data_IF_294263546538
#
_entry.id   IF_294263546538
#
_cell.length_a   1.000
_cell.length_b   1.000
_cell.length_c   1.000
_cell.angle_alpha   90.00
_cell.angle_beta   90.00
_cell.angle_gamma   90.00
#
_symmetry.space_group_name_H-M   'P 1'
#
loop_
_entity.id
_entity.type
_entity.pdbx_description
1 polymer ?
#
# COMPACT_ATOMS: atom_id res chain seq x y z
N UNK A 1 14.88 -11.07 1.97
CA UNK A 1 16.69 -10.76 1.49
C UNK A 1 16.46 -9.24 0.52
N UNK A 2 17.69 -8.70 0.52
CA UNK A 2 18.14 -7.50 -0.42
C UNK A 2 18.07 -7.94 -1.71
N UNK A 3 17.35 -7.59 -2.90
CA UNK A 3 16.75 -7.81 -3.96
C UNK A 3 17.77 -8.63 -4.74
N UNK A 4 19.23 -8.21 -4.73
CA UNK A 4 20.45 -9.21 -5.76
C UNK A 4 20.48 -10.66 -4.94
N UNK A 5 20.93 -10.62 -3.61
CA UNK A 5 20.47 -11.64 -2.89
C UNK A 5 18.80 -13.07 -2.94
N UNK A 6 18.02 -12.33 -3.41
CA UNK A 6 16.59 -12.96 -3.58
C UNK A 6 16.84 -13.35 -4.85
N UNK A 7 17.56 -12.53 -6.05
CA UNK A 7 17.67 -12.86 -7.43
C UNK A 7 18.81 -14.54 -7.41
N UNK A 8 19.69 -14.31 -6.39
CA UNK A 8 20.62 -15.43 -6.27
C UNK A 8 19.85 -16.63 -6.08
N UNK A 9 19.24 -16.59 -5.03
CA UNK A 9 18.89 -17.96 -3.99
C UNK A 9 17.77 -18.20 -4.91
N UNK A 10 16.67 -17.75 -5.88
CA UNK A 10 15.50 -18.01 -6.44
C UNK A 10 16.00 -19.54 -7.43
N UNK A 11 16.84 -19.27 -8.34
CA UNK A 11 17.37 -20.83 -9.08
C UNK A 11 17.77 -22.11 -7.96
N UNK A 12 18.27 -21.58 -7.00
CA UNK A 12 18.82 -22.80 -5.75
C UNK A 12 17.37 -23.82 -5.09
N UNK A 13 16.10 -23.00 -5.12
CA UNK A 13 14.90 -23.46 -5.03
C UNK A 13 14.51 -24.60 -5.96
N UNK A 14 13.72 -25.84 -5.75
CA UNK A 14 12.97 -26.89 -6.13
C UNK A 14 11.51 -25.59 -6.58
N UNK A 15 11.13 -26.61 -8.17
CA UNK A 15 9.97 -25.45 -8.45
C UNK A 15 8.83 -25.89 -7.98
N UNK A 16 8.43 -26.75 -6.81
CA UNK A 16 7.83 -26.88 -5.89
C UNK A 16 6.94 -26.75 -4.66
N UNK A 17 8.46 -25.44 -4.19
CA UNK A 17 8.37 -25.18 -3.25
C UNK A 17 7.77 -23.58 -3.25
N UNK A 18 7.02 -23.98 -2.29
CA UNK A 18 5.94 -22.02 -2.44
C UNK A 18 7.08 -21.27 -1.54
N UNK A 19 7.24 -20.13 -2.55
CA UNK A 19 7.56 -19.03 -2.10
C UNK A 19 6.97 -17.55 -1.55
N UNK A 20 7.04 -17.01 -1.02
CA UNK A 20 6.96 -14.81 -0.77
C UNK A 20 8.44 -14.44 -0.51
N UNK A 21 8.56 -13.40 -1.53
CA UNK A 21 9.52 -12.71 -1.71
C UNK A 21 8.82 -11.50 -1.16
N UNK A 22 9.79 -10.25 -0.01
CA UNK A 22 8.98 -9.38 0.06
C UNK A 22 10.35 -8.15 -0.24
N UNK A 23 11.36 -8.49 -1.38
CA UNK A 23 11.85 -7.24 -1.95
C UNK A 23 11.21 -6.91 -3.01
N UNK A 24 11.92 -5.99 -3.58
CA UNK A 24 11.29 -5.24 -4.85
C UNK A 24 11.79 -6.15 -6.15
N UNK A 25 12.08 -7.18 -5.93
CA UNK A 25 12.98 -8.06 -6.89
C UNK A 25 11.82 -8.65 -8.00
N UNK A 26 11.03 -9.02 -7.30
CA UNK A 26 9.99 -9.51 -8.50
C UNK A 26 8.88 -9.25 -7.98
N UNK A 27 8.38 -7.95 -7.81
CA UNK A 27 6.78 -7.59 -7.34
C UNK A 27 6.41 -6.97 -9.21
N UNK A 28 7.07 -6.50 -10.26
CA UNK A 28 6.46 -6.51 -11.49
C UNK A 28 6.74 -7.74 -12.52
N UNK A 29 7.54 -8.52 -11.89
CA UNK A 29 7.87 -9.57 -12.44
C UNK A 29 6.67 -11.03 -13.11
N UNK A 30 6.42 -11.39 -14.66
CA UNK A 30 4.90 -11.71 -14.82
C UNK A 30 5.38 -12.97 -14.08
N UNK A 31 6.46 -13.87 -14.08
CA UNK A 31 6.47 -14.73 -13.24
C UNK A 31 5.72 -15.15 -11.94
N UNK A 32 5.49 -14.17 -11.39
CA UNK A 32 5.09 -13.67 -9.98
C UNK A 32 3.45 -13.74 -9.85
N UNK A 33 3.02 -14.24 -8.45
CA UNK A 33 1.59 -13.41 -8.57
C UNK A 33 2.02 -12.42 -7.40
N UNK A 34 1.36 -11.16 -7.53
CA UNK A 34 1.34 -9.66 -6.98
C UNK A 34 0.74 -10.20 -5.42
N UNK A 35 1.24 -10.53 -4.49
CA UNK A 35 0.42 -10.28 -2.93
C UNK A 35 -0.29 -9.57 -2.50
N UNK A 36 -1.39 -9.27 -3.00
CA UNK A 36 -2.43 -8.19 -2.77
C UNK A 36 -3.94 -8.84 -3.07
N UNK A 37 -3.90 -9.67 -2.24
CA UNK A 37 -5.61 -10.66 -2.66
C UNK A 37 -6.81 -9.58 -2.75
N UNK A 38 -6.74 -9.10 -2.03
CA UNK A 38 -7.96 -7.91 -2.25
C UNK A 38 -8.37 -6.89 -3.90
N UNK A 39 -6.99 -7.70 -4.38
CA UNK A 39 -7.45 -6.99 -5.72
C UNK A 39 -8.04 -8.22 -6.85
N UNK A 40 -8.80 -8.04 -7.52
CA UNK A 40 -9.95 -8.36 -8.19
C UNK A 40 -9.23 -10.28 -9.55
N UNK A 41 -9.67 -10.96 -8.45
CA UNK A 41 -9.43 -12.51 -9.21
C UNK A 41 -7.59 -12.62 -8.47
N UNK A 42 -6.87 -11.99 -7.67
CA UNK A 42 -5.75 -12.15 -7.42
C UNK A 42 -5.72 -13.33 -6.20
N UNK A 43 -6.58 -13.26 -5.01
CA UNK A 43 -6.98 -14.04 -4.12
C UNK A 43 -6.94 -15.66 -4.85
N UNK A 44 -7.15 -16.52 -6.00
CA UNK A 44 -7.42 -17.35 -6.32
C UNK A 44 -6.20 -17.14 -7.39
N UNK A 45 -5.19 -16.33 -7.55
CA UNK A 45 -3.87 -16.62 -8.02
C UNK A 45 -3.00 -16.84 -7.21
N UNK A 46 -3.48 -16.33 -5.81
CA UNK A 46 -2.35 -16.34 -4.78
C UNK A 46 -2.62 -18.07 -4.27
N UNK A 47 -3.60 -18.43 -3.82
CA UNK A 47 -3.60 -19.67 -3.57
C UNK A 47 -3.15 -21.05 -4.47
N UNK A 48 -3.11 -20.64 -5.86
CA UNK A 48 -2.74 -21.45 -6.91
C UNK A 48 -1.13 -21.47 -7.14
N UNK A 49 -0.52 -20.15 -6.81
CA UNK A 49 1.01 -19.85 -6.80
C UNK A 49 1.90 -20.26 -6.07
N UNK A 50 2.87 -21.03 -6.32
CA UNK A 50 4.20 -21.24 -5.61
C UNK A 50 5.43 -20.29 -5.62
N UNK A 51 4.77 -18.50 -6.01
CA UNK A 51 5.80 -17.67 -6.42
C UNK A 51 4.79 -16.09 -6.20
N UNK A 52 5.08 -15.62 -5.13
CA UNK A 52 3.96 -14.59 -4.46
C UNK A 52 5.24 -13.32 -4.29
N UNK A 53 4.93 -11.94 -4.71
CA UNK A 53 5.76 -10.94 -4.18
C UNK A 53 4.86 -9.97 -3.43
N UNK A 54 5.30 -10.06 -2.22
CA UNK A 54 4.56 -8.99 -1.48
C UNK A 54 5.08 -8.13 -1.36
N UNK A 55 4.04 -6.80 -1.50
CA UNK A 55 4.27 -5.29 -1.94
C UNK A 55 4.85 -4.90 -0.78
N UNK A 56 5.34 -3.64 -1.54
CA UNK A 56 5.84 -2.59 -0.79
C UNK A 56 4.90 -1.47 -0.16
N UNK A 57 4.89 -1.16 0.87
CA UNK A 57 4.35 -0.41 2.12
C UNK A 57 3.09 0.60 1.25
N UNK A 58 4.45 1.49 0.98
CA UNK A 58 3.85 2.50 0.31
C UNK A 58 2.71 2.24 -1.29
N UNK A 59 3.59 1.04 -1.65
CA UNK A 59 2.30 1.16 -2.80
C UNK A 59 0.91 0.04 -2.63
N UNK A 60 1.14 -0.33 -1.37
CA UNK A 60 0.05 -1.39 -0.99
C UNK A 60 -0.93 0.02 -0.87
N UNK A 61 -0.68 0.27 -0.52
CA UNK A 61 -1.41 2.08 0.15
C UNK A 61 -2.11 2.94 -1.60
N UNK A 62 -1.11 2.94 -2.58
CA UNK A 62 -1.72 3.58 -3.34
C UNK A 62 -2.49 2.78 -4.46
N UNK A 63 -2.27 1.43 -4.60
CA UNK A 63 -2.63 0.75 -5.36
C UNK A 63 -3.60 0.18 -4.84
N UNK A 64 -4.16 0.23 -3.52
CA UNK A 64 -5.65 -0.07 -3.13
C UNK A 64 -6.59 1.16 -3.44
N UNK A 65 -6.29 2.27 -4.09
CA UNK A 65 -6.78 3.18 -4.26
C UNK A 65 -6.94 3.19 -6.13
N UNK A 66 -5.67 3.41 -6.67
CA UNK A 66 -4.99 3.68 -7.51
C UNK A 66 -5.90 2.80 -8.82
N UNK A 67 -5.30 0.84 -8.57
CA UNK A 67 -6.12 -0.13 -9.10
C UNK A 67 -7.56 -0.28 -9.32
N UNK A 68 -8.45 -0.42 -8.29
CA UNK A 68 -10.13 -0.11 -8.40
C UNK A 68 -10.86 0.93 -9.10
N UNK A 69 -9.51 2.30 -9.02
CA UNK A 69 -10.31 3.48 -9.94
C UNK A 69 -10.04 3.13 -11.53
N UNK A 70 -9.27 2.88 -11.85
CA UNK A 70 -8.63 2.35 -13.55
C UNK A 70 -9.44 0.98 -13.72
N UNK A 71 -9.40 0.29 -12.81
CA UNK A 71 -10.21 -1.17 -13.19
C UNK A 71 -11.58 -1.15 -13.68
N UNK A 72 -12.48 0.27 -13.10
CA UNK A 72 -13.53 0.30 -12.83
C UNK A 72 -14.11 1.53 -14.05
N UNK A 73 -12.66 2.41 -14.43
CA UNK A 73 -13.13 3.20 -15.34
C UNK A 73 -13.84 4.36 -14.93
N UNK A 74 -13.52 4.52 -13.53
CA UNK A 74 -13.55 5.71 -12.79
C UNK A 74 -12.35 6.55 -12.86
N UNK A 75 -11.46 6.26 -13.03
CA UNK A 75 -10.53 7.02 -13.66
C UNK A 75 -9.82 6.37 -15.00
N UNK A 76 -9.21 7.50 -16.08
CA UNK A 76 -8.75 6.78 -17.44
C UNK A 76 -7.29 6.20 -16.63
N UNK A 77 -6.20 5.04 -17.27
CA UNK A 77 -5.21 4.71 -17.29
C UNK A 77 -4.15 5.83 -17.16
N UNK A 78 -4.57 7.03 -18.20
CA UNK A 78 -3.42 7.99 -18.57
C UNK A 78 -3.76 9.24 -17.27
N UNK A 79 -4.93 9.38 -16.42
CA UNK A 79 -5.01 10.22 -15.30
C UNK A 79 -3.49 10.45 -14.65
N UNK A 80 -3.20 11.75 -14.23
CA UNK A 80 -1.72 12.08 -13.74
C UNK A 80 -1.86 11.75 -12.16
N UNK A 81 -2.04 10.82 -11.62
CA UNK A 81 -2.06 10.37 -10.48
C UNK A 81 -1.01 11.09 -9.62
N UNK A 82 -1.37 11.14 -8.57
CA UNK A 82 -0.16 11.60 -7.36
C UNK A 82 -0.54 11.52 -5.93
N UNK A 83 0.42 11.59 -5.12
CA UNK A 83 0.20 10.46 -3.74
C UNK A 83 1.18 11.19 -2.70
N UNK A 84 1.15 11.42 -1.45
CA UNK A 84 1.66 11.79 -0.33
C UNK A 84 1.96 10.44 0.53
N UNK A 85 2.51 9.80 0.56
CA UNK A 85 2.97 8.70 1.63
C UNK A 85 3.52 9.47 3.20
N UNK A 86 2.84 8.66 4.23
CA UNK A 86 3.63 9.62 5.30
C UNK A 86 3.81 7.85 6.42
N UNK A 87 4.91 7.89 6.67
CA UNK A 87 5.04 6.48 7.39
C UNK A 87 5.99 6.61 8.77
N UNK A 88 5.94 5.81 9.77
CA UNK A 88 6.43 5.60 10.59
C UNK A 88 8.44 5.41 10.19
N UNK A 89 9.04 5.22 11.12
CA UNK A 89 10.42 5.27 10.28
C UNK A 89 10.90 3.15 10.71
N UNK A 90 9.85 2.89 10.86
CA UNK A 90 10.61 1.68 10.49
C UNK A 90 10.56 0.90 9.50
N UNK A 91 9.95 1.61 8.22
CA UNK A 91 9.68 1.57 6.84
C UNK A 91 10.89 1.54 6.48
N UNK A 92 12.07 2.02 7.32
CA UNK A 92 13.57 2.89 6.73
C UNK A 92 14.29 0.95 6.67
N UNK A 93 13.32 0.08 7.76
CA UNK A 93 14.34 -0.92 7.78
C UNK A 93 15.60 -0.83 9.29
N UNK A 94 16.71 -1.62 9.51
CA UNK A 94 17.15 -1.31 10.74
C UNK A 94 17.95 -0.19 10.84
N UNK A 95 18.58 0.20 9.68
CA UNK A 95 19.36 1.21 9.62
C UNK A 95 19.07 2.46 10.15
N UNK A 96 17.47 2.76 9.32
CA UNK A 96 16.78 3.92 10.20
C UNK A 96 16.42 3.76 11.72
N UNK A 97 15.76 2.54 11.59
CA UNK A 97 15.30 2.16 13.29
C UNK A 97 16.59 2.93 14.32
N UNK A 98 17.90 1.98 13.90
CA UNK A 98 19.08 2.63 14.47
C UNK A 98 18.81 4.44 15.07
N UNK A 99 19.02 4.97 13.53
CA UNK A 99 19.01 6.18 13.78
C UNK A 99 18.36 6.94 14.72
N UNK A 100 16.91 6.46 14.59
CA UNK A 100 15.91 6.89 15.46
C UNK A 100 15.54 6.76 16.85
N UNK A 101 16.15 5.31 17.34
CA UNK A 101 16.42 4.97 18.31
C UNK A 101 17.54 5.18 19.05
N UNK A 102 18.51 6.01 18.54
CA UNK A 102 19.77 6.16 19.15
C UNK A 102 20.21 6.56 20.41
N UNK A 103 20.31 6.35 21.39
CA UNK A 103 20.78 6.59 22.71
C UNK A 103 21.02 7.83 22.80
N UNK A 104 22.50 8.34 22.25
CA UNK A 104 23.00 9.39 21.65
C UNK A 104 22.40 10.29 20.82
N UNK A 105 21.01 10.02 20.53
CA UNK A 105 19.95 11.33 19.88
C UNK A 105 19.62 12.44 20.58
N UNK A 106 20.40 13.91 20.14
CA UNK A 106 20.16 14.90 20.86
C UNK A 106 18.45 15.56 21.38
N UNK A 107 18.28 15.99 22.25
CA UNK A 107 17.04 16.69 22.17
C UNK A 107 17.15 17.75 21.12
N UNK A 108 16.07 17.44 20.62
CA UNK A 108 15.13 18.62 19.87
C UNK A 108 16.25 18.58 18.41
N UNK A 109 16.20 17.17 18.02
CA UNK A 109 16.70 16.59 17.09
C UNK A 109 16.31 17.19 15.24
N UNK A 110 16.88 17.42 14.33
CA UNK A 110 16.10 17.44 13.12
C UNK A 110 15.07 16.11 12.83
N UNK A 111 15.39 14.78 13.39
CA UNK A 111 14.35 13.83 13.67
C UNK A 111 13.16 13.46 14.37
N UNK A 112 12.61 14.77 14.83
CA UNK A 112 11.66 15.05 15.64
C UNK A 112 10.45 15.78 14.60
N UNK A 113 11.13 16.44 13.39
CA UNK A 113 10.48 16.48 11.93
C UNK A 113 9.96 15.70 10.85
N UNK A 114 8.91 15.46 10.27
CA UNK A 114 8.71 14.94 9.19
C UNK A 114 9.61 14.80 8.17
N UNK A 115 9.83 14.17 7.55
CA UNK A 115 11.18 14.04 6.74
C UNK A 115 10.57 13.59 5.47
N UNK A 116 10.38 14.42 4.20
CA UNK A 116 10.46 14.33 2.71
C UNK A 116 11.73 13.52 1.87
N UNK A 117 11.75 12.85 1.35
CA UNK A 117 12.66 11.98 0.95
C UNK A 117 12.37 11.51 -0.71
N UNK A 118 13.23 10.84 -1.49
CA UNK A 118 13.29 10.45 -2.87
C UNK A 118 12.76 11.59 -3.30
N UNK A 119 12.95 12.99 -3.24
CA UNK A 119 12.35 13.96 -4.02
C UNK A 119 13.00 13.73 -5.40
N UNK A 120 13.62 13.28 -6.00
CA UNK A 120 14.32 13.06 -7.61
C UNK A 120 12.91 12.43 -8.02
N UNK A 121 11.98 11.75 -7.58
CA UNK A 121 10.81 11.13 -8.00
C UNK A 121 11.18 9.62 -9.12
N UNK A 122 12.08 9.42 -7.82
CA UNK A 122 12.79 7.97 -8.24
C UNK A 122 12.68 6.41 -7.30
N UNK A 123 11.66 6.86 -6.92
CA UNK A 123 11.19 5.83 -5.50
C UNK A 123 11.32 4.14 -6.07
N UNK A 124 11.89 3.20 -5.26
CA UNK A 124 11.73 2.30 -5.52
C UNK A 124 10.61 1.50 -6.29
N UNK A 125 9.54 2.00 -5.49
CA UNK A 125 7.92 1.47 -5.22
C UNK A 125 7.14 1.71 -6.01
N UNK A 126 7.97 2.87 -7.27
CA UNK A 126 6.97 3.70 -8.53
C UNK A 126 6.99 2.41 -9.98
N UNK A 127 7.64 1.68 -10.00
CA UNK A 127 7.51 0.58 -10.86
C UNK A 127 6.51 -0.40 -10.63
N UNK A 128 5.99 -0.60 -9.10
CA UNK A 128 4.89 -1.68 -9.16
C UNK A 128 3.40 -0.76 -8.77
N UNK A 129 3.94 0.30 -8.24
CA UNK A 129 2.84 1.09 -8.58
C UNK A 129 2.40 1.40 -9.94
N UNK A 130 2.81 1.46 -10.68
CA UNK A 130 1.95 1.88 -12.30
C UNK A 130 1.90 0.59 -12.49
N UNK A 131 2.32 -0.24 -12.68
CA UNK A 131 2.12 -1.44 -13.65
C UNK A 131 1.25 -1.76 -12.75
N UNK A 132 1.32 -2.05 -11.54
CA UNK A 132 0.04 -3.08 -10.67
C UNK A 132 -1.51 -2.30 -10.64
N UNK A 133 -1.33 -0.76 -10.69
CA UNK A 133 -2.27 0.29 -11.16
C UNK A 133 -2.94 0.19 -12.60
N UNK A 134 -2.37 -0.25 -13.46
CA UNK A 134 -2.42 -0.26 -14.94
C UNK A 134 -2.24 1.27 -15.46
N UNK A 135 -1.82 1.78 -14.88
CA UNK A 135 -1.46 3.46 -15.56
C UNK A 135 -0.45 3.68 -16.83
N UNK A 136 -0.89 3.88 -17.35
CA UNK A 136 0.72 4.70 -18.30
C UNK A 136 1.15 5.64 -17.96
N UNK A 137 1.67 6.26 -17.00
CA UNK A 137 2.22 6.97 -16.55
C UNK A 137 2.58 6.10 -15.14
N UNK A 138 3.94 7.09 -14.99
CA UNK A 138 4.10 6.61 -13.07
C UNK A 138 3.74 7.83 -12.31
N UNK A 139 2.54 7.24 -11.59
CA UNK A 139 2.54 8.64 -10.18
C UNK A 139 3.92 9.31 -9.91
N UNK A 140 3.44 10.42 -9.09
CA UNK A 140 4.14 11.51 -8.91
C UNK A 140 3.96 11.23 -7.35
N UNK A 141 5.04 10.48 -6.72
CA UNK A 141 4.93 9.93 -5.53
C UNK A 141 5.75 10.84 -4.42
N UNK A 142 5.42 11.41 -3.46
CA UNK A 142 5.82 12.07 -2.23
C UNK A 142 6.15 11.26 -0.98
N UNK A 143 7.42 10.61 -0.77
CA UNK A 143 7.15 10.05 0.64
C UNK A 143 7.49 10.57 1.40
N UNK A 144 7.06 10.50 3.20
CA UNK A 144 7.86 11.19 3.95
C UNK A 144 7.42 10.20 5.48
N UNK A 145 8.81 10.43 6.20
CA UNK A 145 9.16 9.69 7.31
C UNK A 145 8.83 10.51 8.54
N UNK A 146 8.10 10.11 9.57
CA UNK A 146 7.82 10.92 11.17
C UNK A 146 8.19 10.50 11.89
N UNK A 147 8.32 10.91 12.91
CA UNK A 147 8.95 10.34 14.57
C UNK A 147 8.12 9.44 15.37
N UNK A 148 7.77 7.92 14.64
CA UNK A 148 7.30 7.26 15.00
C UNK A 148 7.46 5.70 14.43
N UNK A 149 7.30 4.87 15.44
CA UNK A 149 7.76 3.47 15.24
C UNK A 149 7.28 3.39 13.30
N UNK A 150 5.56 2.60 13.91
CA UNK A 150 4.86 1.89 13.05
C UNK A 150 3.73 2.61 12.74
N UNK A 151 2.87 2.86 10.97
CA UNK A 151 1.79 3.25 10.85
C UNK A 151 1.76 3.71 9.41
N UNK A 152 1.26 4.14 8.73
CA UNK A 152 1.29 4.46 7.64
C UNK A 152 -0.31 5.07 7.10
N UNK A 153 -0.59 6.34 6.53
CA UNK A 153 -1.40 6.36 5.30
C UNK A 153 -0.77 7.15 4.09
N UNK A 154 -1.43 6.79 3.17
CA UNK A 154 -1.12 6.94 1.29
C UNK A 154 -3.07 8.45 1.09
N UNK A 155 -2.25 9.33 1.05
CA UNK A 155 -3.00 10.24 0.57
C UNK A 155 -3.13 10.52 -0.98
N UNK A 156 -4.21 10.14 -1.90
CA UNK A 156 -4.60 10.48 -3.48
C UNK A 156 -5.59 11.39 -3.98
N UNK A 157 -5.21 12.75 -4.23
CA UNK A 157 -6.40 13.29 -4.43
C UNK A 157 -6.58 13.03 -6.14
N UNK A 158 -7.79 13.59 -6.33
CA UNK A 158 -8.77 12.92 -7.41
C UNK A 158 -9.18 14.33 -7.69
N UNK A 159 -8.94 14.72 -9.00
CA UNK A 159 -10.24 15.62 -9.77
C UNK A 159 -10.89 14.90 -10.33
N UNK A 160 -12.20 15.15 -10.16
CA UNK A 160 -13.40 14.12 -10.66
C UNK A 160 -14.06 14.62 -12.29
N UNK A 161 -13.53 15.56 -12.50
CA UNK A 161 -13.33 16.20 -13.70
C UNK A 161 -12.64 15.87 -14.52
N UNK A 162 -11.40 15.90 -14.40
CA UNK A 162 -10.11 14.76 -15.15
C UNK A 162 -10.04 13.66 -15.10
N UNK A 163 -10.74 12.84 -14.16
CA UNK A 163 -10.94 11.56 -14.12
C UNK A 163 -12.44 11.14 -14.78
N UNK A 164 -13.73 12.13 -15.15
CA UNK A 164 -14.62 11.68 -15.51
C UNK A 164 -15.95 10.51 -14.66
N UNK A 165 -15.71 11.17 -13.63
CA UNK A 165 -16.58 10.01 -12.14
C UNK A 165 -16.96 10.99 -11.73
N UNK A 166 -17.92 10.86 -10.95
CA UNK A 166 -18.74 11.76 -9.62
C UNK A 166 -18.09 10.71 -8.21
N UNK A 167 -18.14 11.38 -7.12
CA UNK A 167 -17.51 11.22 -5.90
C UNK A 167 -18.51 9.82 -5.75
N UNK A 168 -19.54 9.83 -5.94
CA UNK A 168 -20.85 8.93 -5.40
C UNK A 168 -20.47 7.47 -6.44
N UNK A 169 -19.84 7.79 -7.83
CA UNK A 169 -19.75 6.94 -8.56
C UNK A 169 -18.11 6.09 -7.93
N UNK A 170 -17.64 7.05 -7.53
CA UNK A 170 -15.98 6.45 -7.23
C UNK A 170 -16.22 6.43 -5.62
N UNK A 171 -16.71 6.14 -4.86
CA UNK A 171 -17.18 5.60 -3.59
C UNK A 171 -18.07 4.73 -3.80
N UNK A 172 -19.18 4.27 -4.31
CA UNK A 172 -19.87 3.15 -4.38
C UNK A 172 -18.94 1.98 -5.17
N UNK A 173 -18.27 2.30 -6.34
CA UNK A 173 -17.26 1.54 -7.23
C UNK A 173 -16.24 0.59 -6.32
N UNK A 174 -15.45 1.66 -4.95
CA UNK A 174 -14.38 1.34 -4.30
C UNK A 174 -15.01 0.53 -3.09
N UNK A 175 -16.29 0.59 -2.45
CA UNK A 175 -17.33 -0.08 -1.44
C UNK A 175 -17.26 -1.60 -2.30
N UNK A 176 -17.67 -1.55 -3.58
CA UNK A 176 -18.52 -2.44 -3.70
C UNK A 176 -16.87 -3.53 -4.70
N UNK A 177 -15.89 -3.41 -4.79
CA UNK A 177 -14.68 -3.82 -4.95
C UNK A 177 -14.02 -4.47 -3.78
N UNK A 178 -14.42 -3.54 -2.39
CA UNK A 178 -14.19 -4.08 -1.33
C UNK A 178 -14.91 -5.21 -0.97
N UNK A 179 -15.64 -5.02 -1.23
CA UNK A 179 -16.91 -5.87 -0.08
C UNK A 179 -16.98 -7.09 0.33
N UNK A 180 -15.88 -8.06 -0.44
CA UNK A 180 -15.72 -9.50 0.22
C UNK A 180 -14.13 -9.70 0.99
N UNK A 181 -13.57 -8.10 0.95
CA UNK A 181 -12.14 -8.32 1.39
C UNK A 181 -12.12 -8.83 2.91
N UNK A 182 -10.90 -9.60 3.09
CA UNK A 182 -11.02 -9.93 5.06
C UNK A 182 -10.36 -8.74 5.35
N UNK A 183 -9.27 -8.29 4.85
CA UNK A 183 -8.27 -6.83 6.27
C UNK A 183 -8.62 -5.27 4.90
N UNK A 184 -9.33 -5.17 3.98
CA UNK A 184 -9.75 -4.29 3.68
C UNK A 184 -11.04 -3.56 4.20
N UNK A 185 -11.34 -2.72 4.65
CA UNK A 185 -12.20 -1.73 5.38
C UNK A 185 -12.72 -0.78 4.37
N UNK A 186 -14.19 -0.22 4.02
CA UNK A 186 -14.15 1.07 3.46
C UNK A 186 -15.42 1.92 4.04
N UNK A 187 -15.18 3.16 4.03
CA UNK A 187 -15.87 3.94 4.89
C UNK A 187 -16.68 4.45 3.87
N UNK A 188 -18.10 4.77 4.54
CA UNK A 188 -18.87 5.56 3.75
C UNK A 188 -18.10 6.90 3.29
N UNK A 189 -18.42 7.18 2.01
CA UNK A 189 -18.56 9.00 1.12
C UNK A 189 -18.35 10.03 2.46
N UNK A 190 -17.50 10.81 2.84
CA UNK A 190 -17.61 11.89 3.85
C UNK A 190 -18.22 11.47 5.26
N UNK A 191 -17.56 10.17 5.23
CA UNK A 191 -17.84 9.77 7.11
C UNK A 191 -17.40 10.28 7.94
N UNK A 192 -17.84 11.21 9.25
CA UNK A 192 -17.32 11.73 9.93
C UNK A 192 -15.60 11.14 10.87
N UNK A 193 -14.69 12.07 10.35
CA UNK A 193 -13.57 11.59 10.66
C UNK A 193 -12.84 11.81 12.12
N UNK A 194 -12.14 10.72 12.80
CA UNK A 194 -11.80 10.68 14.20
C UNK A 194 -11.38 12.46 14.47
N UNK A 195 -11.48 12.74 15.48
CA UNK A 195 -10.98 13.85 16.23
C UNK A 195 -10.74 15.25 14.94
N UNK A 196 -11.37 14.89 13.58
CA UNK A 196 -11.46 15.73 12.37
C UNK A 196 -10.01 16.05 11.61
N UNK A 197 -9.61 14.34 11.78
CA UNK A 197 -8.50 14.11 10.84
C UNK A 197 -8.14 12.54 10.94
N UNK A 198 -7.14 12.02 10.51
CA UNK A 198 -6.48 10.89 10.43
C UNK A 198 -4.97 10.91 10.93
N UNK A 199 -5.17 10.29 12.09
CA UNK A 199 -3.02 9.83 12.64
C UNK A 199 -2.74 9.19 11.34
N UNK A 200 -1.98 8.94 10.99
CA UNK A 200 -0.84 8.27 10.63
C UNK A 200 -0.75 7.01 11.00
N UNK A 201 -0.82 6.88 12.65
CA UNK A 201 -0.34 5.63 13.13
C UNK A 201 -1.39 5.15 13.89
N UNK A 202 -3.04 5.80 13.65
CA UNK A 202 -3.73 5.12 14.03
C UNK A 202 -4.46 3.56 13.93
N UNK A 203 -3.75 3.08 12.85
CA UNK A 203 -3.43 1.63 12.66
C UNK A 203 -2.63 0.65 12.73
N UNK A 204 -1.67 1.10 13.96
CA UNK A 204 0.04 0.66 14.52
C UNK A 204 -0.17 -0.44 14.61
N UNK A 205 0.41 -1.63 14.81
CA UNK A 205 0.06 -3.21 15.62
C UNK A 205 -1.22 -3.77 14.74
N UNK A 206 -1.72 -3.34 13.68
CA UNK A 206 -2.86 -3.94 13.50
C UNK A 206 -2.37 -4.50 11.71
N UNK A 207 -3.11 -5.89 11.16
CA UNK A 207 -2.80 -6.27 9.77
C UNK A 207 -4.31 -5.98 8.78
N UNK A 208 -4.57 -4.65 9.39
CA UNK A 208 -6.04 -4.18 8.26
C UNK A 208 -5.41 -3.01 7.14
N UNK A 209 -6.37 -2.57 6.43
CA UNK A 209 -6.27 -1.15 6.16
C UNK A 209 -7.82 -0.80 5.96
N UNK A 210 -7.92 0.66 6.31
CA UNK A 210 -9.10 1.25 6.28
C UNK A 210 -8.99 2.14 5.23
N UNK A 211 -9.87 2.55 3.75
CA UNK A 211 -9.86 3.57 2.79
C UNK A 211 -11.10 4.87 3.35
N UNK A 212 -10.93 5.60 3.82
CA UNK A 212 -11.38 7.08 3.77
C UNK A 212 -11.34 7.87 2.37
N UNK A 213 -12.75 8.51 2.23
CA UNK A 213 -13.03 9.30 1.22
C UNK A 213 -13.95 10.60 1.99
N UNK A 214 -13.50 11.51 1.03
CA UNK A 214 -13.85 12.99 1.53
C UNK A 214 -14.22 13.74 -0.26
N UNK A 215 -15.04 14.46 -0.17
CA UNK A 215 -15.20 15.55 -1.35
C UNK A 215 -15.30 16.96 -0.55
N UNK A 216 -15.00 18.07 -1.43
CA UNK A 216 -15.33 18.87 -1.27
C UNK A 216 -16.54 19.76 -1.23
N UNK A 217 -16.70 21.22 -1.24
CA UNK A 217 -18.29 21.43 -1.33
C UNK A 217 -18.50 21.77 -2.68
N UNK A 218 -17.70 21.72 -3.22
CA UNK A 218 -18.02 21.75 -5.22
C UNK A 218 -18.21 20.46 -6.06
N UNK A 219 -18.09 19.53 -5.18
CA UNK A 219 -18.11 18.04 -5.96
C UNK A 219 -17.19 17.73 -6.97
N UNK A 220 -15.91 18.30 -7.09
CA UNK A 220 -15.16 18.10 -8.04
C UNK A 220 -13.67 17.59 -7.76
N UNK A 221 -13.24 17.71 -6.65
CA UNK A 221 -12.47 17.05 -5.89
C UNK A 221 -12.37 16.51 -4.33
N UNK A 222 -11.89 15.05 -4.94
CA UNK A 222 -11.54 14.06 -3.77
C UNK A 222 -10.25 14.23 -2.89
N UNK A 223 -10.13 13.60 -1.87
CA UNK A 223 -9.06 13.04 -1.39
C UNK A 223 -9.46 11.65 -0.83
N UNK A 224 -8.67 10.37 -1.58
CA UNK A 224 -8.66 9.43 -0.92
C UNK A 224 -7.96 9.31 0.14
N UNK A 225 -8.60 8.32 0.93
CA UNK A 225 -6.78 7.57 2.20
C UNK A 225 -7.11 6.70 2.09
N UNK A 226 -5.79 5.94 2.07
CA UNK A 226 -5.51 4.32 2.80
C UNK A 226 -4.83 4.92 4.24
N UNK A 227 -5.73 4.08 5.44
CA UNK A 227 -4.40 4.02 6.43
C UNK A 227 -4.14 2.35 6.77
N UNK A 228 -3.35 2.71 7.55
CA UNK A 228 -2.75 0.87 7.97
C UNK A 228 -1.64 0.99 8.53
N UNK A 229 -1.01 -0.01 9.37
CA UNK A 229 0.59 -0.44 9.51
C UNK A 229 1.66 -1.14 8.56
N UNK A 230 2.25 -0.13 8.01
CA UNK A 230 3.14 -0.36 7.15
C UNK A 230 4.32 -1.62 7.49
N UNK A 231 4.60 -1.81 8.83
CA UNK A 231 4.75 -3.37 8.68
C UNK A 231 3.67 -4.37 8.89
N UNK A 232 2.39 -4.08 9.46
CA UNK A 232 1.15 -5.27 9.88
C UNK A 232 0.75 -5.36 7.99
N UNK A 233 -0.59 -5.28 7.41
CA UNK A 233 -0.85 -4.76 6.12
C UNK A 233 -0.05 -4.43 4.93
N UNK A 234 1.09 -3.30 5.59
CA UNK A 234 2.04 -3.03 4.61
C UNK A 234 3.09 -3.79 4.16
N UNK A 235 3.08 -4.94 4.91
CA UNK A 235 5.04 -5.72 4.85
C UNK A 235 4.07 -7.24 5.32
N UNK A 236 4.68 -7.85 6.86
CA UNK A 236 4.42 -8.73 7.14
C UNK A 236 2.82 -9.52 7.54
N UNK A 237 1.93 -8.61 7.79
CA UNK A 237 0.91 -8.89 7.62
C UNK A 237 -0.11 -9.48 6.59
N UNK A 238 0.48 -8.88 5.09
CA UNK A 238 0.41 -9.16 4.05
C UNK A 238 1.07 -10.34 3.85
N UNK A 239 2.00 -10.86 3.84
CA UNK A 239 2.93 -12.04 3.84
C UNK A 239 2.10 -13.19 4.44
N UNK A 240 1.85 -13.13 5.91
CA UNK A 240 1.34 -14.17 6.25
C UNK A 240 -0.13 -14.40 5.80
N UNK A 241 -0.91 -13.16 5.68
CA UNK A 241 -2.26 -13.01 4.70
C UNK A 241 -1.72 -14.26 2.79
N UNK A 242 -0.65 -14.03 2.48
CA UNK A 242 -0.45 -14.57 1.22
C UNK A 242 -0.21 -16.32 1.81
N UNK A 243 0.83 -16.34 2.63
CA UNK A 243 0.87 -17.33 3.15
C UNK A 243 -0.24 -18.63 3.57
N UNK A 244 -1.08 -17.68 4.52
CA UNK A 244 -2.46 -18.59 4.66
C UNK A 244 -3.13 -19.10 3.57
N UNK A 245 -3.41 -18.36 2.63
CA UNK A 245 -3.58 -18.36 1.18
C UNK A 245 -3.53 -19.70 0.52
N UNK A 246 -2.25 -19.87 0.19
CA UNK A 246 -1.08 -20.58 -0.39
C UNK A 246 -1.09 -22.29 0.55
N UNK A 247 -1.30 -21.89 1.32
CA UNK A 247 -1.43 -22.95 2.34
C UNK A 247 -2.97 -24.00 2.80
N UNK A 248 -3.38 -22.85 2.02
CA UNK A 248 -5.23 -23.57 2.08
C UNK A 248 -5.88 -23.03 3.46
N UNK A 249 -4.98 -22.42 4.72
CA UNK A 249 -5.47 -22.03 5.54
C UNK A 249 -6.64 -20.77 5.41
N UNK A 250 -7.13 -20.77 6.64
CA UNK A 250 -8.25 -19.66 6.86
C UNK A 250 -7.69 -18.25 6.50
N UNK A 251 -7.64 -17.76 6.02
CA UNK A 251 -7.27 -16.50 5.39
C UNK A 251 -6.28 -15.33 6.29
N UNK A 252 -7.11 -15.09 7.25
CA UNK A 252 -7.28 -14.12 8.53
C UNK A 252 -6.24 -14.65 9.88
N UNK A 253 -5.54 -15.94 9.55
CA UNK A 253 -5.02 -16.73 10.89
C UNK A 253 -4.00 -16.10 10.95
N UNK A 254 -3.91 -15.74 12.48
CA UNK A 254 -2.72 -15.00 13.33
C UNK A 254 -3.02 -13.75 12.41
N UNK A 255 -3.64 -13.07 12.58
CA UNK A 255 -3.49 -11.66 11.60
C UNK A 255 -4.41 -10.43 12.73
N UNK A 256 -4.29 -9.40 13.31
CA UNK A 256 -4.89 -8.49 14.03
C UNK A 256 -5.56 -7.49 13.85
#
# INVERSE_FOLDING_TARGET
LPDAASKEVMPLLRPDVKVLDTSTAFRTDAAWDYGFPELAGQKEKIKNSCRVAVPGCYASGFISIARPLVELGLAPAEYPFSCTGISGYSGGGKKMIAEYESADRPAHSKLDAPKSYGLGLAHKHLPEMQKISGLAHTPMFVPVVCDYYCGMQVLVPLDLTLAGSTAEQVAEGIAVYYKDAATVKVHALNEALPENGLYSNAMAGTDRMELYMTVNAAGDQMMLVSLFDNLGKGSSGAAVQCMNLMLGLEETKGLE
#
